data_IF_688312765428
#
_entry.id   IF_688312765428
#
_cell.length_a   1.000
_cell.length_b   1.000
_cell.length_c   1.000
_cell.angle_alpha   90.00
_cell.angle_beta   90.00
_cell.angle_gamma   90.00
#
_symmetry.space_group_name_H-M   'P 1'
#
loop_
_entity.id
_entity.type
_entity.pdbx_description
1 polymer ?
#
# COMPACT_ATOMS: atom_id res chain seq x y z
N UNK A 1 -43.33 60.16 -18.28
CA UNK A 1 -41.84 59.93 -18.42
C UNK A 1 -41.56 59.34 -17.42
N UNK A 2 -41.92 57.62 -17.66
CA UNK A 2 -40.97 56.80 -16.31
C UNK A 2 -40.07 55.70 -17.11
N UNK A 3 -38.89 55.69 -16.54
CA UNK A 3 -37.85 54.53 -16.81
C UNK A 3 -37.76 53.78 -15.63
N UNK A 4 -38.10 52.50 -16.42
CA UNK A 4 -38.10 51.12 -15.80
C UNK A 4 -36.22 50.59 -15.94
N UNK A 5 -36.30 50.85 -14.72
CA UNK A 5 -34.76 49.68 -14.70
C UNK A 5 -34.89 48.24 -14.53
N UNK A 6 -34.81 47.23 -15.34
CA UNK A 6 -34.94 46.06 -15.08
C UNK A 6 -33.39 45.65 -15.20
N UNK A 7 -32.91 45.63 -13.46
CA UNK A 7 -31.65 44.68 -13.07
C UNK A 7 -31.89 43.46 -13.08
N UNK A 8 -31.64 42.75 -14.57
CA UNK A 8 -31.70 40.88 -14.46
C UNK A 8 -30.28 40.56 -13.94
N UNK A 9 -29.96 40.28 -12.47
CA UNK A 9 -29.03 39.54 -12.16
C UNK A 9 -28.75 38.35 -12.37
N UNK A 10 -28.12 37.90 -13.25
CA UNK A 10 -27.80 36.82 -13.71
C UNK A 10 -26.71 36.21 -12.51
N UNK A 11 -27.51 35.04 -11.55
CA UNK A 11 -26.23 34.29 -10.47
C UNK A 11 -25.90 33.37 -11.45
N UNK A 12 -24.88 33.33 -11.46
CA UNK A 12 -23.68 32.62 -12.19
C UNK A 12 -23.48 31.31 -10.80
N UNK A 13 -23.93 30.15 -11.75
CA UNK A 13 -23.73 29.15 -10.88
C UNK A 13 -22.03 28.70 -10.11
N UNK A 14 -21.57 28.70 -9.02
CA UNK A 14 -20.39 28.88 -8.20
C UNK A 14 -19.72 27.09 -8.55
N UNK A 15 -18.25 27.48 -8.72
CA UNK A 15 -18.19 25.86 -9.28
C UNK A 15 -18.76 24.95 -8.42
N UNK A 16 -18.91 23.63 -8.88
CA UNK A 16 -19.20 22.60 -8.40
C UNK A 16 -18.00 21.76 -7.89
N UNK A 17 -17.63 22.29 -6.60
CA UNK A 17 -16.22 21.54 -5.88
C UNK A 17 -16.46 19.67 -6.82
N UNK A 18 -16.02 19.67 -7.42
CA UNK A 18 -15.66 18.29 -8.13
C UNK A 18 -14.62 17.13 -6.40
N UNK A 19 -16.04 16.50 -6.15
CA UNK A 19 -15.48 15.67 -5.07
C UNK A 19 -14.71 14.66 -5.12
N UNK A 20 -13.69 14.72 -5.21
CA UNK A 20 -12.34 14.25 -5.30
C UNK A 20 -12.84 12.50 -4.89
N UNK A 21 -12.84 11.79 -5.99
CA UNK A 21 -13.28 10.19 -5.39
C UNK A 21 -11.81 9.23 -5.26
N UNK A 22 -11.83 9.12 -3.86
CA UNK A 22 -10.99 8.53 -3.33
C UNK A 22 -10.62 7.48 -3.83
N UNK A 23 -9.53 6.87 -4.34
CA UNK A 23 -9.97 5.14 -5.04
C UNK A 23 -10.26 4.26 -3.32
N UNK A 24 -11.27 3.68 -3.61
CA UNK A 24 -11.62 2.98 -2.41
C UNK A 24 -10.33 1.90 -2.00
N UNK A 25 -9.89 1.75 -0.28
CA UNK A 25 -8.69 1.33 -0.09
C UNK A 25 -9.35 -0.05 0.12
N UNK A 26 -8.72 -1.13 -0.62
CA UNK A 26 -9.26 -2.35 -0.20
C UNK A 26 -8.16 -2.78 0.88
N UNK A 27 -8.59 -3.65 2.58
CA UNK A 27 -7.78 -3.84 2.72
C UNK A 27 -8.25 -5.28 3.62
N UNK A 28 -7.22 -6.37 4.12
CA UNK A 28 -7.25 -7.43 4.96
C UNK A 28 -6.41 -7.24 5.91
N UNK A 29 -7.03 -8.20 7.04
CA UNK A 29 -6.37 -9.03 7.88
C UNK A 29 -5.44 -9.86 8.10
N UNK A 30 -4.42 -10.73 8.31
CA UNK A 30 -3.91 -11.39 8.50
C UNK A 30 -3.21 -12.65 9.94
N UNK A 31 -3.55 -13.48 10.38
CA UNK A 31 -3.30 -13.60 11.03
C UNK A 31 -1.90 -14.69 11.19
N UNK A 32 -1.18 -14.03 11.98
CA UNK A 32 0.37 -14.80 11.53
C UNK A 32 0.58 -15.74 12.24
N UNK A 33 1.57 -17.18 12.02
CA UNK A 33 1.77 -18.01 12.97
C UNK A 33 2.21 -17.77 14.45
N UNK A 34 2.45 -16.84 14.96
CA UNK A 34 2.88 -16.05 15.98
C UNK A 34 1.79 -15.27 16.64
N UNK A 35 0.96 -15.79 17.94
CA UNK A 35 -0.37 -14.76 18.03
C UNK A 35 -0.26 -13.39 18.25
N UNK A 36 1.10 -13.45 18.12
CA UNK A 36 1.84 -11.57 18.83
C UNK A 36 2.27 -10.83 17.27
N UNK A 37 1.41 -11.51 16.93
CA UNK A 37 2.16 -10.30 15.47
C UNK A 37 1.15 -10.48 14.24
N UNK A 38 0.06 -9.30 13.71
CA UNK A 38 -0.89 -8.95 13.08
C UNK A 38 -0.08 -8.66 11.91
N UNK A 39 -0.69 -8.85 10.48
CA UNK A 39 -0.59 -8.18 9.22
C UNK A 39 -1.91 -7.79 8.57
N UNK A 40 -1.37 -6.45 8.48
CA UNK A 40 -2.02 -5.41 7.90
C UNK A 40 -2.05 -5.80 5.96
N UNK A 41 -3.07 -6.04 5.21
CA UNK A 41 -2.43 -6.26 3.62
C UNK A 41 -3.55 -4.89 3.36
N UNK A 42 -2.78 -4.38 2.43
CA UNK A 42 -3.47 -3.01 1.99
C UNK A 42 -3.04 -2.39 0.29
N UNK A 43 -4.21 -2.29 -0.67
CA UNK A 43 -3.58 -1.95 -1.62
C UNK A 43 -3.33 -0.22 -1.96
N UNK A 44 -3.04 0.30 -0.80
CA UNK A 44 -2.45 1.34 -0.76
C UNK A 44 -1.29 1.28 -0.42
N UNK A 45 -0.31 2.19 -1.39
CA UNK A 45 1.27 2.01 -0.92
C UNK A 45 1.52 2.83 0.85
N UNK A 46 1.89 1.93 1.66
CA UNK A 46 2.25 2.56 3.42
C UNK A 46 3.53 3.51 3.22
N UNK A 47 4.24 2.43 2.46
CA UNK A 47 5.91 3.74 2.44
C UNK A 47 6.42 2.98 1.00
N UNK A 48 7.54 4.01 1.03
CA UNK A 48 8.28 4.07 -0.31
C UNK A 48 9.69 2.99 0.01
N UNK A 49 9.89 3.19 1.23
CA UNK A 49 11.40 2.36 1.79
C UNK A 49 10.52 1.55 2.89
N UNK A 50 11.23 0.82 3.34
CA UNK A 50 11.23 -0.68 4.32
C UNK A 50 11.08 0.37 5.58
N UNK A 51 10.41 0.31 6.53
CA UNK A 51 10.36 0.57 7.74
C UNK A 51 10.39 -0.11 8.86
N UNK A 52 11.19 -0.43 8.99
CA UNK A 52 11.12 -1.55 10.11
C UNK A 52 11.35 -0.84 12.19
N UNK A 53 10.45 -1.51 13.05
CA UNK A 53 10.25 -0.83 14.34
C UNK A 53 9.90 0.60 14.35
N UNK A 54 8.96 1.00 13.61
CA UNK A 54 8.69 2.48 13.17
C UNK A 54 8.05 2.51 15.02
N UNK A 55 9.09 3.72 15.86
CA UNK A 55 8.61 4.19 16.85
C UNK A 55 7.30 5.06 16.92
N UNK A 56 6.36 4.73 18.09
CA UNK A 56 5.27 5.44 18.51
C UNK A 56 4.87 6.60 18.05
N UNK A 57 6.67 7.53 18.34
CA UNK A 57 6.13 9.20 18.58
C UNK A 57 6.52 9.61 17.28
N UNK A 58 6.54 8.83 15.74
CA UNK A 58 6.52 9.34 14.84
C UNK A 58 6.13 8.77 13.34
N UNK A 59 5.28 8.57 13.87
CA UNK A 59 4.57 7.16 12.93
C UNK A 59 3.75 8.20 11.46
N UNK A 60 3.96 7.47 10.34
CA UNK A 60 3.59 8.05 9.48
C UNK A 60 1.84 8.59 9.17
N UNK A 61 1.51 9.37 8.25
CA UNK A 61 0.43 9.67 8.51
C UNK A 61 -0.51 8.64 8.40
N UNK A 62 -2.09 8.18 8.76
CA UNK A 62 -2.61 7.03 8.68
C UNK A 62 -2.34 5.73 9.64
N UNK A 63 -1.03 6.04 9.86
CA UNK A 63 -1.06 5.13 10.86
C UNK A 63 -1.00 5.00 12.28
N UNK A 64 -1.27 6.13 12.62
CA UNK A 64 -1.07 7.07 14.05
C UNK A 64 -2.09 6.10 14.92
N UNK A 65 -3.78 5.70 14.10
CA UNK A 65 -4.50 5.39 14.84
C UNK A 65 -3.85 4.06 15.61
N UNK A 66 -3.04 2.62 14.46
CA UNK A 66 -3.00 1.48 14.14
C UNK A 66 -2.30 1.53 15.61
N UNK A 67 -1.12 2.61 15.89
CA UNK A 67 -0.03 2.70 17.06
C UNK A 67 -0.95 3.25 18.62
N UNK A 68 -1.98 3.64 18.13
CA UNK A 68 -2.86 4.09 19.43
C UNK A 68 -3.56 2.69 20.14
N UNK A 69 -3.67 1.70 19.04
CA UNK A 69 -4.30 0.93 19.95
C UNK A 69 -3.58 -0.11 20.79
N UNK A 70 -4.26 -0.48 21.91
CA UNK A 70 -3.76 -1.08 23.37
C UNK A 70 -3.09 -2.25 22.51
N UNK A 71 -1.94 -2.42 23.22
CA UNK A 71 -0.91 -3.51 23.22
C UNK A 71 -0.43 -3.65 21.72
N UNK A 72 -0.54 -3.01 20.78
CA UNK A 72 0.11 -2.58 19.48
C UNK A 72 2.04 -2.16 19.96
N UNK A 73 2.76 -2.83 19.86
CA UNK A 73 4.13 -2.30 20.57
C UNK A 73 5.07 -1.51 19.52
N UNK A 74 4.76 -2.19 18.12
CA UNK A 74 6.06 -1.46 16.81
C UNK A 74 4.66 -1.60 15.73
N UNK A 75 5.62 -1.11 14.86
CA UNK A 75 5.09 -1.43 13.04
C UNK A 75 6.11 -1.52 12.65
N UNK A 76 6.46 -2.56 11.57
CA UNK A 76 7.23 -3.01 10.81
C UNK A 76 6.29 -2.60 9.18
N UNK A 77 6.30 -1.69 8.31
CA UNK A 77 6.24 -0.85 6.98
C UNK A 77 7.14 -2.14 5.66
N UNK A 78 5.77 -2.41 4.98
CA UNK A 78 6.66 -2.59 3.65
C UNK A 78 5.55 -2.06 3.07
N UNK A 79 5.85 -2.00 1.86
CA UNK A 79 4.98 -0.92 0.33
C UNK A 79 3.40 -1.40 0.43
N UNK A 80 2.75 -2.25 0.58
CA UNK A 80 1.88 -2.68 1.03
C UNK A 80 1.29 -3.83 2.08
N UNK A 81 1.54 -3.92 2.97
CA UNK A 81 1.46 -4.56 4.20
C UNK A 81 2.35 -4.18 5.13
N UNK A 82 1.47 -3.76 6.23
CA UNK A 82 2.21 -3.47 7.64
C UNK A 82 2.10 -4.50 8.84
N UNK A 83 3.32 -4.95 9.75
CA UNK A 83 3.52 -6.10 10.48
C UNK A 83 3.66 -5.21 11.66
N UNK A 84 2.43 -5.38 12.93
CA UNK A 84 2.39 -5.02 13.79
C UNK A 84 2.52 -6.13 15.09
N UNK A 85 3.79 -5.46 15.83
CA UNK A 85 4.36 -6.47 17.01
C UNK A 85 3.43 -6.96 18.37
N UNK A 86 2.91 -6.95 18.88
CA UNK A 86 2.07 -7.04 20.11
C UNK A 86 2.55 -7.18 21.56
N UNK A 87 2.59 -6.05 22.34
CA UNK A 87 3.56 -6.46 23.74
C UNK A 87 3.16 -7.60 24.45
N UNK A 88 4.14 -8.75 24.83
CA UNK A 88 4.13 -10.05 25.87
C UNK A 88 2.90 -9.90 26.45
N UNK A 89 2.50 -8.91 27.04
CA UNK A 89 1.28 -9.03 28.37
C UNK A 89 0.03 -8.46 27.63
N UNK A 90 -0.15 -8.26 26.82
CA UNK A 90 -1.47 -7.99 26.00
C UNK A 90 -2.27 -8.82 25.83
N UNK A 91 -3.40 -8.72 26.20
CA UNK A 91 -4.62 -9.89 25.41
C UNK A 91 -4.46 -9.36 23.74
N UNK A 92 -4.01 -10.61 23.28
CA UNK A 92 -3.62 -10.56 21.52
C UNK A 92 -5.35 -10.94 20.93
N UNK A 93 -6.81 -11.13 21.39
CA UNK A 93 -7.19 -10.83 20.57
C UNK A 93 -8.43 -9.36 21.03
N UNK A 94 -8.47 -9.18 22.20
CA UNK A 94 -8.71 -7.51 22.43
C UNK A 94 -7.97 -6.74 21.31
N UNK A 95 -6.34 -6.64 21.03
CA UNK A 95 -5.71 -5.77 20.36
C UNK A 95 -5.87 -6.16 18.82
N UNK A 96 -6.19 -7.30 18.64
CA UNK A 96 -6.50 -8.07 16.95
C UNK A 96 -7.80 -7.21 16.96
N UNK A 97 -8.84 -7.06 17.80
CA UNK A 97 -10.48 -6.08 17.64
C UNK A 97 -9.99 -4.74 17.99
N UNK A 98 -9.39 -4.50 18.17
CA UNK A 98 -8.65 -3.17 18.22
C UNK A 98 -8.29 -2.08 17.05
N UNK A 99 -7.21 -3.37 16.64
CA UNK A 99 -6.98 -2.99 14.94
C UNK A 99 -7.59 -2.97 13.86
N UNK A 100 -8.40 -4.26 14.11
CA UNK A 100 -9.65 -4.36 13.12
C UNK A 100 -10.23 -3.07 13.13
N UNK A 101 -11.01 -2.34 14.52
CA UNK A 101 -11.82 -1.17 14.24
C UNK A 101 -11.52 0.06 13.64
N UNK A 102 -10.04 -0.10 14.13
CA UNK A 102 -9.25 1.09 14.02
C UNK A 102 -8.95 1.57 12.62
N UNK A 103 -8.92 0.56 11.54
CA UNK A 103 -8.62 0.12 10.44
C UNK A 103 -10.05 0.51 9.64
N UNK A 104 -10.86 -0.35 9.72
CA UNK A 104 -12.28 0.10 9.88
C UNK A 104 -13.01 1.14 9.77
N UNK A 105 -12.88 2.06 10.44
CA UNK A 105 -12.84 3.57 10.59
C UNK A 105 -12.00 4.76 9.65
N UNK A 106 -10.86 3.87 9.47
CA UNK A 106 -10.27 4.58 8.17
C UNK A 106 -10.83 3.92 6.98
N UNK A 107 -10.65 2.63 6.78
CA UNK A 107 -10.77 2.07 5.74
C UNK A 107 -12.30 1.89 4.71
N UNK A 108 -12.94 1.69 6.02
CA UNK A 108 -14.20 0.61 5.66
C UNK A 108 -14.19 -1.04 5.75
N UNK A 109 -14.99 -1.46 5.51
CA UNK A 109 -15.32 -2.96 5.60
C UNK A 109 -13.57 -3.43 5.01
N UNK A 110 -13.30 -4.94 5.98
CA UNK A 110 -12.03 -5.83 5.13
C UNK A 110 -13.02 -6.63 4.09
N UNK A 111 -11.67 -6.87 3.26
CA UNK A 111 -12.31 -7.66 1.83
C UNK A 111 -11.70 -9.16 2.36
N UNK A 112 -12.11 -10.02 1.99
CA UNK A 112 -11.82 -11.19 2.14
C UNK A 112 -9.73 -11.40 1.49
N UNK A 113 -9.30 -12.19 2.63
CA UNK A 113 -8.00 -12.05 2.67
C UNK A 113 -7.64 -12.97 1.67
N UNK A 114 -7.03 -13.53 -0.01
CA UNK A 114 -7.25 -13.76 -1.10
C UNK A 114 -5.62 -14.59 -0.36
N UNK A 115 -5.13 -15.74 -1.20
CA UNK A 115 -4.64 -16.54 -1.30
C UNK A 115 -2.66 -15.52 -1.42
N UNK A 116 -1.83 -16.26 -0.89
CA UNK A 116 -0.34 -15.46 -1.35
C UNK A 116 0.08 -15.55 -2.90
N UNK A 117 0.02 -14.49 -3.58
CA UNK A 117 0.32 -14.37 -4.76
C UNK A 117 1.82 -15.38 -5.24
N UNK A 118 1.62 -16.13 -6.55
CA UNK A 118 3.13 -16.82 -6.76
C UNK A 118 4.47 -15.78 -7.26
N UNK A 119 5.14 -16.12 -6.63
CA UNK A 119 6.62 -15.27 -7.11
C UNK A 119 6.49 -15.71 -8.89
N UNK A 120 6.65 -14.80 -9.97
CA UNK A 120 7.03 -14.67 -11.27
C UNK A 120 8.02 -14.78 -11.96
N UNK A 121 8.33 -15.28 -12.58
CA UNK A 121 9.76 -15.12 -13.50
C UNK A 121 9.57 -14.18 -14.64
N UNK A 122 10.53 -13.79 -15.47
CA UNK A 122 10.08 -12.88 -16.76
C UNK A 122 11.77 -12.28 -17.34
N UNK A 123 12.00 -13.05 -18.38
CA UNK A 123 13.42 -12.36 -19.11
C UNK A 123 13.58 -11.32 -19.22
N UNK A 124 15.07 -10.62 -19.05
CA UNK A 124 15.86 -9.52 -18.89
C UNK A 124 16.76 -9.67 -19.35
N UNK A 125 17.50 -8.54 -20.25
CA UNK A 125 18.73 -8.22 -20.38
C UNK A 125 19.49 -7.74 -19.23
N UNK A 126 19.75 -8.31 -18.02
CA UNK A 126 20.65 -8.22 -16.59
C UNK A 126 21.49 -8.77 -16.22
N UNK A 127 22.64 -8.50 -16.21
CA UNK A 127 24.11 -8.89 -16.05
C UNK A 127 25.02 -9.23 -14.68
N UNK A 128 24.40 -8.41 -13.84
CA UNK A 128 24.50 -7.95 -12.52
C UNK A 128 24.30 -9.10 -11.51
N UNK A 129 25.01 -8.41 -10.67
CA UNK A 129 24.86 -8.97 -9.25
C UNK A 129 23.22 -9.19 -8.70
N UNK A 130 22.99 -10.24 -8.09
CA UNK A 130 21.72 -10.84 -7.63
C UNK A 130 20.85 -9.53 -6.84
N UNK A 131 20.29 -8.74 -6.66
CA UNK A 131 19.26 -7.88 -6.14
C UNK A 131 18.04 -8.21 -5.30
N UNK A 132 17.97 -7.73 -4.28
CA UNK A 132 16.61 -8.05 -3.65
C UNK A 132 16.27 -6.98 -3.30
N UNK A 133 15.06 -6.26 -3.80
CA UNK A 133 14.00 -5.44 -3.27
C UNK A 133 12.98 -5.50 -2.99
N UNK A 134 12.69 -4.96 -2.03
CA UNK A 134 11.33 -4.73 -1.27
C UNK A 134 10.60 -3.11 -1.45
N UNK A 135 11.25 -2.46 -1.75
CA UNK A 135 11.06 -1.08 -1.78
C UNK A 135 11.68 -0.30 -3.07
N UNK A 136 10.86 0.87 -3.62
CA UNK A 136 11.17 1.59 -4.50
C UNK A 136 12.61 2.54 -3.84
N UNK A 137 12.76 2.46 -2.74
CA UNK A 137 13.81 3.27 -2.45
C UNK A 137 15.31 2.21 -1.92
N UNK A 138 14.93 0.87 -2.30
CA UNK A 138 16.25 0.02 -2.32
C UNK A 138 16.35 -0.08 -4.01
N UNK A 139 15.67 0.04 -5.01
CA UNK A 139 16.12 0.00 -6.19
C UNK A 139 17.00 0.90 -7.04
N UNK A 140 17.32 1.94 -6.37
CA UNK A 140 18.37 3.01 -6.93
C UNK A 140 19.66 2.40 -6.88
N UNK A 141 20.52 2.12 -8.06
CA UNK A 141 20.43 2.88 -9.78
C UNK A 141 19.75 2.00 -10.40
N UNK A 142 19.59 1.18 -10.09
CA UNK A 142 19.26 -0.07 -11.18
C UNK A 142 17.67 0.42 -12.03
N UNK A 143 17.65 0.86 -13.54
CA UNK A 143 16.34 1.29 -14.22
C UNK A 143 15.36 0.00 -14.49
N UNK A 144 15.93 -0.99 -14.53
CA UNK A 144 14.49 -2.04 -14.54
C UNK A 144 13.90 -2.21 -13.09
N UNK A 145 14.61 -2.24 -11.96
CA UNK A 145 13.99 -1.39 -10.76
C UNK A 145 12.89 -0.60 -10.55
N UNK A 146 13.76 0.79 -10.97
CA UNK A 146 12.70 1.46 -10.84
C UNK A 146 11.17 1.56 -11.59
N UNK A 147 11.78 0.74 -12.85
CA UNK A 147 10.59 1.12 -13.73
C UNK A 147 9.25 0.05 -13.06
N UNK A 148 10.05 -1.59 -12.66
CA UNK A 148 9.19 -1.98 -11.88
C UNK A 148 7.91 -1.74 -10.79
N UNK A 149 8.91 -0.67 -9.57
CA UNK A 149 8.35 -0.32 -8.43
C UNK A 149 7.62 0.59 -9.67
N UNK A 150 7.39 1.38 -10.20
CA UNK A 150 6.06 2.17 -10.96
C UNK A 150 5.20 1.72 -10.55
N UNK A 151 4.95 0.08 -11.09
CA UNK A 151 4.12 -0.72 -11.57
C UNK A 151 3.08 -0.65 -10.11
N UNK A 152 1.97 -0.44 -9.86
CA UNK A 152 0.95 -0.29 -8.85
C UNK A 152 1.08 -2.06 -8.62
N UNK A 153 0.81 -2.31 -7.29
CA UNK A 153 1.20 -3.60 -6.35
C UNK A 153 2.21 -4.82 -6.27
N UNK A 154 3.52 -4.19 -7.37
CA UNK A 154 4.57 -4.52 -7.02
C UNK A 154 4.77 -4.66 -5.67
N UNK A 155 5.74 -5.32 -4.75
CA UNK A 155 6.06 -5.86 -3.32
C UNK A 155 6.75 -6.25 -3.07
N UNK A 156 7.73 -6.51 -4.03
CA UNK A 156 9.02 -7.49 -4.15
C UNK A 156 9.63 -7.69 -5.58
N UNK A 157 10.56 -7.40 -5.98
CA UNK A 157 11.39 -7.80 -6.72
C UNK A 157 13.09 -8.58 -6.60
N UNK A 158 13.04 -9.06 -7.40
CA UNK A 158 14.34 -10.11 -6.84
C UNK A 158 14.95 -10.27 -8.96
N UNK A 159 15.86 -9.64 -8.89
CA UNK A 159 16.93 -9.19 -10.08
C UNK A 159 18.07 -10.34 -9.84
N UNK A 160 18.36 -11.17 -11.07
CA UNK A 160 19.27 -12.01 -11.21
C UNK A 160 19.47 -12.21 -12.66
N UNK A 161 20.99 -13.24 -12.75
CA UNK A 161 21.11 -12.44 -14.36
C UNK A 161 20.26 -13.42 -15.72
N UNK A 162 20.11 -12.39 -16.03
CA UNK A 162 18.57 -12.79 -17.25
C UNK A 162 17.15 -13.05 -17.15
N UNK A 163 17.31 -12.99 -15.41
CA UNK A 163 15.66 -13.36 -14.59
C UNK A 163 15.58 -12.07 -14.01
N UNK A 164 14.08 -11.52 -13.95
CA UNK A 164 13.18 -10.58 -12.78
C UNK A 164 12.54 -11.42 -12.54
N UNK A 165 12.50 -11.97 -10.83
CA UNK A 165 11.27 -12.49 -10.59
C UNK A 165 10.29 -10.91 -9.33
N UNK A 166 9.02 -11.42 -9.61
CA UNK A 166 8.11 -10.18 -9.13
C UNK A 166 7.06 -10.93 -8.17
N UNK A 167 6.86 -10.37 -7.05
CA UNK A 167 6.04 -10.72 -6.33
C UNK A 167 4.88 -9.11 -5.52
N UNK A 168 3.60 -9.74 -6.08
CA UNK A 168 2.72 -9.15 -5.88
C UNK A 168 2.33 -8.52 -4.13
N UNK A 169 2.08 -7.13 -3.81
CA UNK A 169 1.17 -7.06 -2.57
C UNK A 169 0.01 -8.79 -2.71
N UNK A 170 -0.69 -8.85 -1.77
CA UNK A 170 -1.56 -10.07 -1.49
C UNK A 170 -2.87 -9.55 -2.01
N UNK A 171 -3.23 -8.82 -2.52
CA UNK A 171 -4.44 -7.97 -2.67
C UNK A 171 -4.65 -7.45 -4.38
N UNK A 172 -3.26 -7.37 -4.84
CA UNK A 172 -3.50 -7.43 -6.38
C UNK A 172 -3.34 -9.09 -6.99
N UNK A 173 -3.89 -8.81 -7.98
CA UNK A 173 -4.60 -10.06 -8.47
C UNK A 173 -3.31 -9.76 -10.02
N UNK A 174 -2.88 -11.08 -10.16
CA UNK A 174 -1.76 -10.92 -11.46
C UNK A 174 -2.40 -10.35 -12.80
N UNK A 175 -4.01 -10.91 -12.97
CA UNK A 175 -4.76 -10.25 -14.04
C UNK A 175 -4.65 -8.59 -14.53
N UNK A 176 -4.43 -7.79 -13.10
CA UNK A 176 -4.41 -6.95 -13.06
C UNK A 176 -3.31 -6.13 -13.07
N UNK A 177 -2.51 -6.62 -12.82
CA UNK A 177 -0.59 -6.28 -13.00
C UNK A 177 0.18 -6.62 -14.14
N UNK A 178 0.04 -7.54 -15.08
CA UNK A 178 1.27 -8.24 -15.46
C UNK A 178 1.04 -7.40 -16.66
N UNK A 179 0.14 -7.17 -17.69
CA UNK A 179 0.27 -6.25 -18.73
C UNK A 179 1.29 -5.07 -18.30
N UNK A 180 1.13 -4.43 -17.63
CA UNK A 180 2.08 -3.04 -16.81
C UNK A 180 3.11 -3.35 -16.42
N UNK A 181 3.61 -4.34 -15.89
CA UNK A 181 4.76 -5.23 -15.74
C UNK A 181 5.54 -5.51 -16.98
N UNK A 182 4.92 -6.14 -18.48
CA UNK A 182 5.60 -6.73 -19.34
C UNK A 182 6.02 -5.19 -20.06
N UNK A 183 4.85 -4.27 -20.34
CA UNK A 183 4.96 -2.72 -20.50
C UNK A 183 6.58 -2.42 -20.11
N UNK A 184 6.27 -2.14 -18.61
CA UNK A 184 7.42 -1.44 -18.26
C UNK A 184 9.26 -2.28 -18.14
N UNK A 185 9.08 -3.75 -18.65
CA UNK A 185 10.79 -4.32 -18.37
C UNK A 185 10.43 -4.09 -20.22
N UNK A 186 9.90 -4.01 -21.29
CA UNK A 186 9.93 -3.46 -22.58
C UNK A 186 10.69 -2.09 -22.59
N UNK A 187 10.48 -1.47 -21.80
CA UNK A 187 10.71 -0.23 -21.73
C UNK A 187 11.91 0.26 -20.81
N UNK A 188 12.78 -0.69 -20.59
CA UNK A 188 13.96 0.04 -19.97
C UNK A 188 15.27 -0.74 -20.75
#
# INVERSE_FOLDING_TARGET
MLRVNSSDGATSPGPIAREEVRPAVTWALERAPNPRVIRVHTTVELTRATIEKCPPASPPEGLRSLLAVNGVRSVDLHRYRARLSLDPGCDAKAAWDGVARAIEAAWGAPAPLPGEPPLRAFEVAYEGPRIVAESPGMAAPDSTLVALFRVPGVAEVILEAGTVWVRLGRLFPWEDVEDSLRWALQST
#
